data_IF_112827939864
#
_entry.id   IF_112827939864
#
_cell.length_a   1.000
_cell.length_b   1.000
_cell.length_c   1.000
_cell.angle_alpha   90.00
_cell.angle_beta   90.00
_cell.angle_gamma   90.00
#
_symmetry.space_group_name_H-M   'P 1'
#
loop_
_entity.id
_entity.type
_entity.pdbx_description
1 polymer ?
#
# COMPACT_ATOMS: atom_id res chain seq x y z
N UNK A 1 -10.73 17.09 -6.11
CA UNK A 1 -10.15 15.81 -5.97
C UNK A 1 -10.33 15.42 -4.40
N UNK A 2 -11.29 14.12 -4.00
CA UNK A 2 -11.12 13.97 -2.57
C UNK A 2 -10.40 12.59 -2.64
N UNK A 3 -8.97 12.29 -1.52
CA UNK A 3 -8.34 11.20 -1.29
C UNK A 3 -8.75 11.24 0.19
N UNK A 4 -9.08 9.63 0.43
CA UNK A 4 -9.54 8.88 1.31
C UNK A 4 -8.35 7.65 1.78
N UNK A 5 -7.65 8.35 2.96
CA UNK A 5 -6.59 7.50 3.73
C UNK A 5 -7.14 6.32 4.75
N UNK A 6 -6.80 4.74 4.47
CA UNK A 6 -7.01 3.94 5.73
C UNK A 6 -6.06 3.68 6.51
N UNK A 7 -6.10 3.08 7.62
CA UNK A 7 -5.50 2.70 8.05
C UNK A 7 -5.60 1.98 9.24
N UNK A 8 -4.51 1.19 9.96
CA UNK A 8 -5.14 0.50 11.19
C UNK A 8 -4.19 -0.82 11.04
N UNK A 9 -4.30 -1.56 12.16
CA UNK A 9 -3.48 -2.65 12.80
C UNK A 9 -3.92 -3.99 11.40
N UNK A 10 -2.92 -4.99 11.20
CA UNK A 10 -3.32 -6.60 10.79
C UNK A 10 -4.60 -6.91 11.80
N UNK A 11 -5.41 -7.45 10.68
CA UNK A 11 -6.95 -7.83 11.19
C UNK A 11 -8.19 -6.61 11.26
N UNK A 12 -7.50 -5.48 11.26
CA UNK A 12 -8.59 -4.23 11.54
C UNK A 12 -9.62 -3.69 10.79
N UNK A 13 -10.23 -4.89 9.66
CA UNK A 13 -11.01 -4.44 8.59
C UNK A 13 -10.65 -3.32 7.47
N UNK A 14 -9.56 -3.35 7.79
CA UNK A 14 -8.96 -1.94 6.30
C UNK A 14 -8.88 -2.63 5.19
N UNK A 15 -8.67 -3.64 4.96
CA UNK A 15 -9.18 -4.47 3.42
C UNK A 15 -10.45 -4.89 3.73
N UNK A 16 -11.27 -4.69 4.09
CA UNK A 16 -12.90 -5.07 3.90
C UNK A 16 -12.87 -3.99 3.64
N UNK A 17 -13.03 -2.14 3.70
CA UNK A 17 -13.19 -1.42 3.64
C UNK A 17 -13.08 -1.00 2.63
N UNK A 18 -11.43 -1.43 1.99
CA UNK A 18 -11.11 -1.66 0.35
C UNK A 18 -11.61 -2.09 -0.19
N UNK A 19 -12.01 -3.66 0.06
CA UNK A 19 -12.77 -4.31 -1.00
C UNK A 19 -14.36 -3.56 -1.65
N UNK A 20 -15.37 -3.12 -0.19
CA UNK A 20 -16.23 -2.50 -0.26
C UNK A 20 -16.29 -0.84 -1.25
N UNK A 21 -15.16 -0.84 -1.26
CA UNK A 21 -15.02 0.64 -2.04
C UNK A 21 -14.94 0.15 -3.67
N UNK A 22 -14.07 -0.61 -3.63
CA UNK A 22 -13.83 -1.26 -4.76
C UNK A 22 -14.97 -1.89 -5.38
N UNK A 23 -15.95 -2.28 -5.22
CA UNK A 23 -17.32 -3.05 -5.27
C UNK A 23 -18.04 -1.70 -5.67
N UNK A 24 -18.14 -0.80 -5.18
CA UNK A 24 -18.82 0.25 -5.18
C UNK A 24 -18.32 1.12 -6.55
N UNK A 25 -17.40 0.95 -7.14
CA UNK A 25 -16.67 1.30 -8.55
C UNK A 25 -15.76 2.72 -7.79
N UNK A 26 -15.33 2.66 -6.94
CA UNK A 26 -14.42 3.65 -6.81
C UNK A 26 -13.42 3.29 -6.48
N UNK A 27 -11.89 3.99 -7.16
CA UNK A 27 -11.00 3.83 -6.94
C UNK A 27 -10.30 3.66 -6.42
N UNK A 28 -9.59 2.36 -5.85
CA UNK A 28 -8.72 1.74 -4.83
C UNK A 28 -7.00 1.78 -5.01
N UNK A 29 -6.21 1.93 -4.09
CA UNK A 29 -4.89 1.90 -4.20
C UNK A 29 -4.57 1.81 -3.21
N UNK A 30 -4.26 0.03 -2.83
CA UNK A 30 -3.24 -0.27 -1.84
C UNK A 30 -1.66 -0.08 -1.62
N UNK A 31 -1.03 0.40 -0.79
CA UNK A 31 0.60 0.80 -0.77
C UNK A 31 0.61 -0.24 -0.25
N UNK A 32 0.48 -1.02 0.44
CA UNK A 32 1.09 -2.52 0.25
C UNK A 32 1.58 -3.37 -0.71
N UNK A 33 0.59 -3.22 -1.83
CA UNK A 33 0.79 -3.62 -3.06
C UNK A 33 1.91 -3.12 -3.98
N UNK A 34 1.76 -1.22 -3.88
CA UNK A 34 2.58 -0.34 -4.18
C UNK A 34 4.16 -0.57 -3.78
N UNK A 35 4.53 -1.02 -2.31
CA UNK A 35 5.62 -0.91 -1.59
C UNK A 35 5.89 -2.64 -2.21
N UNK A 36 5.41 -3.48 -2.88
CA UNK A 36 5.81 -5.22 -2.81
C UNK A 36 6.46 -5.19 -4.25
N UNK A 37 5.52 -4.19 -5.39
CA UNK A 37 5.76 -4.16 -6.52
C UNK A 37 7.07 -3.91 -6.51
N UNK A 38 7.71 -2.71 -6.06
CA UNK A 38 8.63 -1.78 -6.39
C UNK A 38 9.88 -2.95 -5.49
N UNK A 39 9.67 -3.31 -4.57
CA UNK A 39 10.30 -4.55 -4.07
C UNK A 39 11.17 -5.44 -5.65
N UNK A 40 10.24 -5.59 -5.93
CA UNK A 40 10.06 -6.83 -6.82
C UNK A 40 10.92 -5.81 -8.59
N UNK A 41 10.39 -4.49 -8.22
CA UNK A 41 10.78 -4.01 -9.55
C UNK A 41 12.52 -3.95 -9.03
N UNK A 42 12.87 -3.52 -8.06
CA UNK A 42 14.76 -3.61 -7.50
C UNK A 42 15.22 -5.01 -7.31
N UNK A 43 14.43 -5.97 -7.55
CA UNK A 43 15.27 -7.23 -7.26
C UNK A 43 15.07 -7.42 -5.80
N UNK A 44 14.44 -7.06 -5.19
CA UNK A 44 14.05 -7.31 -3.66
C UNK A 44 13.51 -8.46 -3.39
N UNK A 45 13.11 -8.81 -2.57
CA UNK A 45 12.44 -9.96 -1.95
C UNK A 45 10.94 -9.66 -1.41
N UNK A 46 10.49 -9.29 -1.70
CA UNK A 46 9.12 -8.44 -0.95
C UNK A 46 8.69 -9.09 0.30
N UNK A 47 8.97 -10.39 0.50
CA UNK A 47 8.98 -11.11 2.50
C UNK A 47 9.46 -10.70 3.22
N UNK A 48 10.62 -10.54 2.61
CA UNK A 48 11.61 -9.92 3.61
C UNK A 48 12.15 -8.09 3.71
N UNK A 49 11.89 -7.67 2.76
CA UNK A 49 12.74 -6.21 2.03
C UNK A 49 11.46 -5.19 2.18
N UNK A 50 10.18 -5.50 2.27
CA UNK A 50 8.86 -4.21 2.36
C UNK A 50 9.05 -3.19 3.02
N UNK A 51 9.42 -3.69 4.41
CA UNK A 51 9.34 -2.87 5.51
C UNK A 51 10.79 -1.54 4.94
N UNK A 52 12.28 -2.01 4.97
CA UNK A 52 13.02 -1.06 4.20
C UNK A 52 12.44 -0.36 2.82
N UNK A 53 12.01 -1.42 1.89
CA UNK A 53 11.79 -0.30 1.04
C UNK A 53 10.44 0.61 1.14
N UNK A 54 9.59 0.00 1.94
CA UNK A 54 8.78 1.40 2.49
C UNK A 54 9.14 2.50 2.96
N UNK A 55 10.48 2.40 3.61
CA UNK A 55 11.16 3.77 4.21
C UNK A 55 11.72 4.33 3.20
N UNK A 56 12.32 3.45 2.25
CA UNK A 56 13.05 4.26 0.64
C UNK A 56 12.08 5.00 0.28
N UNK A 57 10.97 4.88 -0.29
CA UNK A 57 10.01 4.75 -1.03
C UNK A 57 9.78 6.72 -0.18
N UNK A 58 9.61 6.76 0.88
CA UNK A 58 9.43 7.92 1.74
C UNK A 58 10.21 8.90 1.62
N UNK A 59 11.64 8.45 1.62
CA UNK A 59 12.54 9.30 2.20
C UNK A 59 13.19 9.58 -0.03
N UNK A 60 12.61 8.83 -0.67
CA UNK A 60 12.74 9.30 -2.30
C UNK A 60 11.41 10.00 -3.32
N UNK A 61 10.43 10.14 -2.19
CA UNK A 61 9.09 10.51 -3.06
C UNK A 61 7.93 10.94 -1.79
N UNK A 62 8.71 11.41 -0.66
CA UNK A 62 7.70 11.78 0.50
C UNK A 62 7.91 12.95 0.51
N UNK A 63 7.29 14.16 -0.20
CA UNK A 63 7.16 15.47 0.41
C UNK A 63 6.37 16.01 1.61
#
# INVERSE_FOLDING_TARGET
>A
MNVIGTVGLPGSGKGEAANVAEAAGIPVVVMGDVVRAECRRRGLDPAQHHGQMAGTLREEEGD
#
